data_IF_040341550427
#
_entry.id   IF_040341550427
#
_cell.length_a   1.000
_cell.length_b   1.000
_cell.length_c   1.000
_cell.angle_alpha   90.00
_cell.angle_beta   90.00
_cell.angle_gamma   90.00
#
_symmetry.space_group_name_H-M   'P 1'
#
loop_
_entity.id
_entity.type
_entity.pdbx_description
1 polymer ?
#
# COMPACT_ATOMS: atom_id res chain seq x y z
N UNK A 1 -45.37 -46.52 -5.56
CA UNK A 1 -44.62 -46.16 -6.73
C UNK A 1 -44.47 -44.74 -6.19
N UNK A 2 -45.92 -43.70 -5.28
CA UNK A 2 -45.44 -41.97 -4.90
C UNK A 2 -44.66 -42.17 -4.03
N UNK A 3 -44.16 -43.23 -3.09
CA UNK A 3 -43.46 -43.23 -2.17
C UNK A 3 -41.87 -43.21 -2.53
N UNK A 4 -41.47 -43.95 -3.94
CA UNK A 4 -40.19 -43.77 -4.43
C UNK A 4 -40.10 -42.88 -4.79
N UNK A 5 -40.71 -42.15 -5.64
CA UNK A 5 -40.53 -40.54 -5.96
C UNK A 5 -40.49 -39.16 -5.16
N UNK A 6 -41.53 -39.81 -3.59
CA UNK A 6 -40.89 -39.20 -2.77
C UNK A 6 -39.24 -39.18 -1.94
N UNK A 7 -39.19 -40.16 -1.82
CA UNK A 7 -37.12 -40.70 -1.25
C UNK A 7 -36.82 -39.95 -2.56
N UNK A 8 -36.31 -40.12 -3.48
CA UNK A 8 -35.51 -39.53 -5.19
C UNK A 8 -36.22 -38.02 -4.58
N UNK A 9 -37.09 -36.89 -4.45
CA UNK A 9 -36.82 -35.86 -4.42
C UNK A 9 -36.49 -35.10 -3.19
N UNK A 10 -36.52 -36.16 -2.54
CA UNK A 10 -35.77 -35.62 -0.91
C UNK A 10 -34.21 -35.72 -0.93
N UNK A 11 -34.05 -36.82 -1.66
CA UNK A 11 -32.28 -37.34 -1.51
C UNK A 11 -31.97 -36.22 -2.48
N UNK A 12 -32.58 -35.92 -3.64
CA UNK A 12 -31.90 -34.90 -4.79
C UNK A 12 -32.19 -33.35 -4.07
N UNK A 13 -32.93 -33.09 -2.51
CA UNK A 13 -33.08 -31.98 -2.10
C UNK A 13 -31.96 -31.72 -1.32
N UNK A 14 -31.25 -32.76 -0.53
CA UNK A 14 -30.36 -33.40 -0.18
C UNK A 14 -29.14 -33.10 -0.69
N UNK A 15 -28.81 -33.45 -1.40
CA UNK A 15 -27.67 -33.17 -2.53
C UNK A 15 -27.73 -31.83 -3.17
N UNK A 16 -28.62 -31.03 -3.04
CA UNK A 16 -28.59 -29.84 -3.62
C UNK A 16 -27.82 -29.00 -2.28
N UNK A 17 -28.53 -29.21 -0.79
CA UNK A 17 -28.29 -28.84 0.41
C UNK A 17 -27.26 -28.76 1.09
N UNK A 18 -26.10 -29.98 0.00
CA UNK A 18 -24.72 -30.24 0.53
C UNK A 18 -24.05 -29.46 -0.59
N UNK A 19 -24.57 -29.31 -1.77
CA UNK A 19 -23.77 -28.41 -2.56
C UNK A 19 -23.76 -27.01 -2.34
N UNK A 20 -24.11 -26.49 -0.98
CA UNK A 20 -23.37 -25.43 -0.40
C UNK A 20 -22.21 -24.99 -0.33
N UNK A 21 -21.51 -24.53 -1.49
CA UNK A 21 -20.20 -24.40 -1.68
C UNK A 21 -19.39 -24.27 -0.17
N UNK A 22 -18.88 -25.08 -0.05
CA UNK A 22 -17.47 -24.84 1.11
C UNK A 22 -16.40 -24.56 0.31
N UNK A 23 -16.60 -22.92 0.15
CA UNK A 23 -15.21 -22.46 -0.36
C UNK A 23 -14.00 -23.04 0.66
N UNK A 24 -13.22 -23.49 0.52
CA UNK A 24 -11.70 -23.34 0.89
C UNK A 24 -11.35 -22.44 1.65
N UNK A 25 -11.02 -22.06 2.98
CA UNK A 25 -10.66 -21.19 3.31
C UNK A 25 -9.01 -21.48 3.67
N UNK A 26 -7.92 -20.51 3.27
CA UNK A 26 -6.62 -19.93 3.65
C UNK A 26 -6.58 -19.95 5.02
N UNK A 27 -5.30 -20.57 5.44
CA UNK A 27 -4.78 -20.13 7.29
C UNK A 27 -3.63 -19.48 6.36
N UNK A 28 -4.01 -17.60 7.13
CA UNK A 28 -2.83 -16.67 6.93
C UNK A 28 -2.40 -16.87 8.07
N UNK A 29 -0.72 -16.96 7.54
CA UNK A 29 0.39 -17.60 8.75
C UNK A 29 1.23 -16.26 9.14
N UNK A 30 1.06 -15.19 8.13
CA UNK A 30 1.66 -14.12 8.47
C UNK A 30 1.34 -13.41 7.26
N UNK A 31 1.44 -11.96 8.16
CA UNK A 31 1.52 -10.87 6.76
C UNK A 31 2.47 -9.52 7.35
N UNK A 32 3.60 -9.31 6.24
CA UNK A 32 4.00 -8.34 6.48
C UNK A 32 3.97 -6.99 5.35
N UNK A 33 4.13 -5.95 5.98
CA UNK A 33 3.60 -4.50 5.52
C UNK A 33 4.71 -2.90 5.54
N UNK A 34 4.92 -3.46 3.96
CA UNK A 34 6.26 -2.84 3.83
C UNK A 34 5.67 -1.28 3.60
N UNK A 35 5.83 -0.43 4.21
CA UNK A 35 5.55 1.43 3.58
C UNK A 35 7.41 1.96 3.39
N UNK A 36 7.01 2.59 2.04
CA UNK A 36 7.82 3.16 1.22
C UNK A 36 7.60 4.11 1.08
N UNK A 37 8.47 5.23 2.14
CA UNK A 37 7.53 6.49 1.76
C UNK A 37 8.34 7.48 0.88
N UNK A 38 7.67 8.38 0.25
CA UNK A 38 8.14 8.66 -0.88
C UNK A 38 8.15 10.79 -0.35
N UNK A 39 9.10 11.52 -0.85
CA UNK A 39 9.37 12.84 -0.40
C UNK A 39 8.03 14.07 -0.52
N UNK A 40 7.32 13.39 -1.14
CA UNK A 40 5.78 14.03 -2.15
C UNK A 40 4.88 13.82 -1.37
N UNK A 41 4.98 13.25 0.55
CA UNK A 41 4.18 12.92 0.97
C UNK A 41 2.94 11.40 1.00
N UNK A 42 3.19 10.70 -0.45
CA UNK A 42 2.97 9.77 -0.87
C UNK A 42 3.56 8.51 -0.24
N UNK A 43 3.64 7.28 -0.12
CA UNK A 43 3.72 6.17 0.33
C UNK A 43 3.49 4.63 -0.53
N UNK A 44 4.33 3.90 -1.39
CA UNK A 44 4.13 2.84 -1.81
C UNK A 44 4.10 1.95 -0.70
N UNK A 45 3.00 0.91 -0.48
CA UNK A 45 2.76 0.40 -0.21
C UNK A 45 2.70 -1.20 -0.27
N UNK A 46 3.54 -2.62 0.28
CA UNK A 46 3.12 -3.71 -0.73
C UNK A 46 3.23 -4.69 1.21
N UNK A 47 2.12 -5.60 0.99
CA UNK A 47 1.99 -6.27 1.84
C UNK A 47 1.76 -7.62 1.17
N UNK A 48 2.60 -8.55 1.75
CA UNK A 48 2.68 -10.23 2.04
C UNK A 48 2.14 -11.00 3.02
N UNK A 49 0.75 -11.53 2.44
CA UNK A 49 0.42 -12.49 3.19
C UNK A 49 0.91 -13.76 2.89
N UNK A 50 1.51 -14.54 3.56
CA UNK A 50 1.71 -15.76 3.52
C UNK A 50 0.68 -16.54 3.96
N UNK A 51 0.20 -17.56 3.10
CA UNK A 51 -1.09 -18.46 3.48
C UNK A 51 -0.86 -19.91 3.27
N UNK A 52 -1.08 -20.70 4.43
CA UNK A 52 -1.00 -22.21 4.70
C UNK A 52 -2.13 -22.68 3.69
N UNK A 53 -2.63 -23.23 2.96
CA UNK A 53 -3.52 -24.25 1.84
C UNK A 53 -3.11 -25.68 2.58
N UNK A 54 -4.38 -26.34 3.06
CA UNK A 54 -4.06 -27.76 3.07
C UNK A 54 -4.45 -28.54 1.99
N UNK A 55 -4.38 -29.61 2.05
CA UNK A 55 -4.12 -30.47 1.18
C UNK A 55 -5.79 -30.85 0.04
N UNK A 56 -6.61 -30.85 1.28
CA UNK A 56 -8.39 -30.43 0.94
C UNK A 56 -7.91 -29.11 -0.01
N UNK A 57 -7.92 -28.56 -0.08
CA UNK A 57 -7.83 -26.78 -0.91
C UNK A 57 -6.88 -26.67 -1.97
N UNK A 58 -5.82 -27.86 -1.88
CA UNK A 58 -4.56 -27.07 -3.01
C UNK A 58 -5.45 -26.62 -4.23
N UNK A 59 -6.57 -28.14 -4.80
CA UNK A 59 -6.79 -28.14 -6.11
C UNK A 59 -7.46 -26.88 -6.27
N UNK A 60 -8.66 -26.38 -5.28
CA UNK A 60 -9.22 -25.09 -5.42
C UNK A 60 -8.21 -23.68 -5.81
N UNK A 61 -7.44 -23.78 -4.80
CA UNK A 61 -6.35 -22.47 -4.75
C UNK A 61 -5.78 -22.84 -6.30
N UNK A 62 -5.21 -23.37 -6.58
CA UNK A 62 -4.58 -23.45 -8.27
C UNK A 62 -5.39 -22.98 -9.47
N UNK A 63 -6.79 -23.62 -9.28
CA UNK A 63 -7.78 -23.14 -9.95
C UNK A 63 -8.15 -21.52 -9.99
N UNK A 64 -8.31 -21.47 -8.76
CA UNK A 64 -8.48 -19.57 -8.14
C UNK A 64 -7.50 -18.55 -8.50
N UNK A 65 -6.27 -19.07 -8.63
CA UNK A 65 -5.03 -18.69 -8.87
C UNK A 65 -5.07 -18.17 -10.65
N UNK A 66 -6.06 -18.96 -11.27
CA UNK A 66 -5.88 -18.76 -12.68
C UNK A 66 -7.02 -17.87 -13.14
N UNK A 67 -7.98 -18.08 -12.71
CA UNK A 67 -8.71 -17.61 -12.78
C UNK A 67 -8.76 -16.28 -12.95
N UNK A 68 -8.86 -15.62 -14.37
CA UNK A 68 -8.75 -14.22 -14.32
C UNK A 68 -10.17 -13.29 -13.81
N UNK A 69 -11.44 -13.92 -13.83
CA UNK A 69 -12.66 -13.45 -12.74
C UNK A 69 -12.85 -13.20 -11.97
N UNK A 70 -11.69 -13.85 -11.08
CA UNK A 70 -11.84 -13.36 -9.73
C UNK A 70 -11.60 -12.23 -8.91
N UNK A 71 -12.78 -11.81 -8.45
CA UNK A 71 -12.49 -10.10 -7.72
C UNK A 71 -11.79 -10.42 -6.50
N UNK A 72 -11.47 -8.92 -6.16
CA UNK A 72 -10.48 -9.05 -4.63
C UNK A 72 -11.89 -9.52 -3.81
N UNK A 73 -13.05 -9.13 -3.82
CA UNK A 73 -14.10 -9.72 -3.01
C UNK A 73 -14.20 -11.28 -2.56
N UNK A 74 -13.86 -11.86 -4.06
CA UNK A 74 -13.86 -13.50 -3.46
C UNK A 74 -12.77 -13.75 -3.02
N UNK A 75 -11.77 -13.56 -3.19
CA UNK A 75 -10.09 -13.58 -2.59
C UNK A 75 -10.57 -13.50 -0.97
N UNK A 76 -10.87 -11.95 -0.72
CA UNK A 76 -10.88 -11.92 0.66
C UNK A 76 -12.03 -12.95 1.06
N UNK A 77 -13.41 -13.87 0.70
CA UNK A 77 -14.04 -14.56 1.27
C UNK A 77 -13.45 -16.02 1.23
N UNK A 78 -12.11 -15.90 0.93
CA UNK A 78 -11.07 -17.56 0.88
C UNK A 78 -10.35 -17.57 1.89
N UNK A 79 -9.68 -15.95 2.07
CA UNK A 79 -8.08 -15.34 2.86
C UNK A 79 -9.28 -14.86 4.40
N UNK A 80 -10.44 -14.44 4.24
CA UNK A 80 -10.78 -13.64 5.62
C UNK A 80 -10.39 -12.41 5.27
N UNK A 81 -10.66 -11.75 6.98
CA UNK A 81 -10.49 -10.40 7.81
C UNK A 81 -9.18 -9.43 6.98
N UNK A 82 -7.91 -10.44 7.10
CA UNK A 82 -6.28 -10.15 6.88
C UNK A 82 -6.65 -9.64 5.26
N UNK A 83 -7.10 -9.79 4.35
CA UNK A 83 -6.99 -9.40 3.00
C UNK A 83 -7.32 -7.85 2.89
N UNK A 84 -7.26 -6.79 3.68
CA UNK A 84 -7.61 -5.56 3.59
C UNK A 84 -6.54 -4.78 3.52
N UNK A 85 -6.40 -3.15 2.81
CA UNK A 85 -5.29 -2.66 3.33
C UNK A 85 -4.97 -2.23 4.84
N UNK A 86 -3.78 -2.45 5.18
CA UNK A 86 -3.86 -1.68 6.19
C UNK A 86 -2.93 -0.52 6.66
N UNK A 87 -2.57 -0.04 5.60
CA UNK A 87 -2.18 1.68 5.21
C UNK A 87 -3.16 2.18 4.55
N UNK A 88 -3.89 2.82 4.72
CA UNK A 88 -4.91 3.34 4.14
C UNK A 88 -5.17 5.24 4.30
N UNK A 89 -5.15 6.20 4.03
CA UNK A 89 -5.51 7.27 3.99
C UNK A 89 -7.06 7.47 4.13
N UNK A 90 -7.87 7.46 5.07
CA UNK A 90 -9.58 7.20 4.76
C UNK A 90 -10.11 8.91 3.78
N UNK A 91 -9.28 10.15 3.68
CA UNK A 91 -9.39 11.02 2.94
C UNK A 91 -9.26 11.05 1.49
N UNK A 92 -8.45 10.27 1.52
CA UNK A 92 -7.54 9.79 -0.60
C UNK A 92 -8.06 8.38 -0.74
N UNK A 93 -8.07 7.66 -0.29
CA UNK A 93 -8.14 6.15 -0.50
C UNK A 93 -6.62 5.27 -0.86
N UNK A 94 -6.74 4.57 -1.60
CA UNK A 94 -5.79 3.91 -2.45
C UNK A 94 -5.99 3.78 -3.68
N UNK A 95 -4.51 3.88 -4.05
CA UNK A 95 -4.54 4.44 -6.02
C UNK A 95 -3.36 2.87 -6.48
N UNK A 96 -3.38 3.03 -8.29
CA UNK A 96 -2.64 1.86 -8.70
C UNK A 96 -2.45 0.72 -7.90
N UNK A 97 -3.45 -0.15 -7.20
CA UNK A 97 -3.82 -1.26 -6.28
C UNK A 97 -3.53 -2.15 -7.47
N UNK A 98 -2.68 -3.46 -7.11
CA UNK A 98 -2.48 -4.53 -7.47
C UNK A 98 -2.76 -5.30 -6.75
N UNK A 99 -3.06 -6.55 -6.88
CA UNK A 99 -3.40 -8.32 -6.25
C UNK A 99 -2.93 -9.26 -7.17
N UNK A 100 -1.67 -10.14 -6.16
CA UNK A 100 -1.11 -11.02 -7.20
C UNK A 100 -1.14 -12.62 -5.93
N UNK A 101 -1.80 -13.22 -6.50
CA UNK A 101 -1.92 -14.82 -5.32
C UNK A 101 -0.39 -15.44 -6.46
N UNK A 102 0.55 -15.47 -5.27
CA UNK A 102 1.85 -16.35 -5.65
C UNK A 102 1.45 -17.62 -6.19
N UNK A 103 2.19 -18.59 -6.47
CA UNK A 103 2.17 -20.00 -7.06
C UNK A 103 2.44 -20.38 -5.29
N UNK A 104 1.72 -22.15 -5.27
CA UNK A 104 1.81 -22.85 -4.04
C UNK A 104 3.04 -23.45 -4.19
N UNK A 105 3.70 -23.49 -3.09
CA UNK A 105 5.19 -24.22 -2.67
C UNK A 105 4.55 -25.35 -1.60
N UNK A 106 4.78 -26.44 -2.33
CA UNK A 106 4.41 -27.88 -1.38
C UNK A 106 5.09 -27.98 -0.06
N UNK A 107 4.10 -28.68 0.77
CA UNK A 107 4.59 -28.35 1.98
C UNK A 107 3.98 -29.76 2.60
N UNK A 108 4.53 -30.67 3.82
CA UNK A 108 3.90 -31.45 4.45
C UNK A 108 2.47 -31.28 4.61
N UNK A 109 1.15 -31.63 4.30
CA UNK A 109 0.15 -31.75 4.45
C UNK A 109 -1.09 -30.44 4.10
N UNK A 110 0.18 -29.91 2.66
CA UNK A 110 -0.54 -29.05 1.80
C UNK A 110 0.84 -27.85 0.87
N UNK A 111 0.90 -26.77 1.24
CA UNK A 111 1.28 -25.42 0.85
C UNK A 111 1.21 -24.59 0.98
N UNK A 112 2.34 -23.57 0.88
CA UNK A 112 2.21 -21.91 1.65
C UNK A 112 2.91 -21.46 0.02
N UNK A 113 1.72 -20.30 0.24
CA UNK A 113 1.70 -19.46 -1.28
C UNK A 113 2.14 -17.91 -0.68
N UNK A 114 2.50 -17.38 -0.86
CA UNK A 114 2.48 -15.57 -0.75
C UNK A 114 1.43 -14.73 -1.82
N UNK A 115 0.80 -14.20 -1.36
CA UNK A 115 0.01 -13.41 -1.88
C UNK A 115 -0.16 -11.85 -1.54
N UNK A 116 0.55 -10.72 -2.32
CA UNK A 116 1.19 -9.69 -2.25
C UNK A 116 0.43 -8.66 -3.17
N UNK A 117 -0.25 -7.70 -2.30
CA UNK A 117 -0.52 -6.33 -2.50
C UNK A 117 0.29 -5.53 -2.74
N UNK A 118 0.00 -4.41 -3.44
CA UNK A 118 0.79 -3.67 -4.04
C UNK A 118 0.01 -2.47 -4.21
N UNK A 119 0.07 -1.17 -3.58
CA UNK A 119 -0.66 -0.08 -3.75
C UNK A 119 -0.04 1.17 -3.47
N UNK A 120 -0.43 2.32 -3.28
CA UNK A 120 -0.20 3.72 -3.03
C UNK A 120 -1.23 4.50 -2.27
N UNK A 121 -0.32 5.28 -1.19
CA UNK A 121 -1.77 6.38 -0.34
C UNK A 121 -0.78 7.67 -0.69
N UNK A 122 -1.75 8.38 -0.32
CA UNK A 122 -1.55 9.98 -0.22
C UNK A 122 -1.54 10.37 0.88
N UNK A 123 -0.84 11.58 1.45
CA UNK A 123 -0.69 11.60 2.78
C UNK A 123 -0.81 11.26 4.27
N UNK A 124 0.46 10.08 3.77
CA UNK A 124 1.08 9.23 5.18
C UNK A 124 2.16 10.06 5.97
N UNK A 125 2.54 10.92 5.04
CA UNK A 125 3.76 11.95 6.13
C UNK A 125 2.76 13.65 5.95
N UNK A 126 2.76 14.09 7.11
CA UNK A 126 2.93 15.86 6.90
C UNK A 126 4.37 16.05 6.81
N UNK A 127 4.27 17.39 5.96
CA UNK A 127 5.73 17.87 5.94
C UNK A 127 5.63 19.67 6.19
N UNK A 128 6.12 19.80 7.00
CA UNK A 128 6.96 21.23 7.50
C UNK A 128 8.14 21.75 7.36
N UNK A 129 8.19 22.91 6.59
CA UNK A 129 9.29 23.79 6.10
C UNK A 129 9.79 24.48 7.15
N UNK A 130 11.27 24.20 7.56
CA UNK A 130 11.68 24.87 8.82
C UNK A 130 13.12 25.35 8.63
N UNK A 131 13.57 25.44 7.70
CA UNK A 131 14.29 26.22 7.08
C UNK A 131 15.20 25.93 5.63
N UNK A 132 15.23 27.31 4.68
CA UNK A 132 15.10 26.84 3.37
C UNK A 132 15.53 25.59 2.77
N UNK A 133 16.21 24.65 2.89
CA UNK A 133 16.50 23.77 2.29
C UNK A 133 16.30 22.79 3.42
N UNK A 134 15.05 22.52 4.68
CA UNK A 134 15.43 21.45 6.14
C UNK A 134 13.71 21.05 5.87
N UNK A 135 13.44 20.11 5.83
CA UNK A 135 11.86 19.73 6.04
C UNK A 135 11.66 18.80 6.81
N UNK A 136 10.70 18.76 8.10
CA UNK A 136 10.20 17.70 8.87
C UNK A 136 9.35 16.90 8.40
N UNK A 137 9.42 15.95 8.56
CA UNK A 137 8.29 15.14 7.99
C UNK A 137 7.56 14.23 9.67
N UNK A 138 6.52 14.23 9.28
CA UNK A 138 5.73 12.88 10.47
C UNK A 138 4.99 12.55 9.85
N UNK A 139 4.77 11.04 10.30
CA UNK A 139 3.94 10.62 9.88
C UNK A 139 2.86 10.27 10.29
N UNK A 140 1.85 10.16 9.71
CA UNK A 140 0.27 10.08 10.48
C UNK A 140 -0.33 8.78 10.40
N UNK A 141 -0.38 8.46 12.17
CA UNK A 141 -0.48 7.28 12.42
C UNK A 141 -2.41 6.94 12.11
N UNK A 142 -3.01 8.08 12.17
CA UNK A 142 -4.48 7.62 11.41
C UNK A 142 -4.62 7.14 10.09
N UNK A 143 -3.13 6.80 9.31
CA UNK A 143 -3.41 6.02 8.36
C UNK A 143 -3.65 4.45 8.03
N UNK A 144 -3.05 3.86 9.62
CA UNK A 144 -3.21 3.11 10.43
C UNK A 144 -4.50 2.10 9.64
N UNK A 145 -4.64 1.13 9.29
CA UNK A 145 -6.05 0.26 9.60
C UNK A 145 -5.29 -1.44 9.62
N UNK A 146 -5.39 -1.40 10.72
CA UNK A 146 -4.93 -3.07 11.44
C UNK A 146 -6.07 -2.83 12.33
N UNK A 147 -5.97 -4.16 13.45
CA UNK A 147 -6.88 -4.47 14.55
C UNK A 147 -7.08 -3.49 15.72
N UNK A 148 -8.08 -3.45 16.07
CA UNK A 148 -8.43 -2.66 17.53
C UNK A 148 -8.41 -3.03 18.72
N UNK A 149 -7.10 -3.20 19.34
CA UNK A 149 -7.41 -3.26 20.99
C UNK A 149 -8.12 -1.92 21.65
N UNK A 150 -7.99 -2.60 23.31
CA UNK A 150 -8.59 -1.55 24.50
C UNK A 150 -7.46 -0.17 24.06
N UNK A 151 -6.22 -0.74 24.15
CA UNK A 151 -5.45 0.43 23.93
C UNK A 151 -4.82 1.52 22.57
N UNK A 152 -5.99 0.95 21.65
CA UNK A 152 -5.85 1.23 20.37
C UNK A 152 -5.86 0.70 19.34
N UNK A 153 -5.43 1.21 17.86
CA UNK A 153 -4.46 0.43 17.08
C UNK A 153 -3.47 -0.33 17.64
N UNK A 154 -3.17 -1.95 17.28
CA UNK A 154 -2.35 -2.81 17.39
C UNK A 154 -1.68 -3.83 16.13
N UNK A 155 -0.72 -4.00 16.13
CA UNK A 155 -0.03 -4.79 15.11
C UNK A 155 -0.45 -6.13 15.25
N UNK A 156 -1.32 -6.52 14.58
CA UNK A 156 -2.20 -8.41 15.15
C UNK A 156 -0.51 -9.47 14.79
N UNK A 157 -1.53 -10.40 15.64
CA UNK A 157 -0.78 -11.41 15.38
C UNK A 157 -0.10 -11.93 14.38
N UNK A 158 1.48 -12.57 14.80
CA UNK A 158 2.21 -12.86 12.95
C UNK A 158 2.32 -11.65 12.03
N UNK A 159 2.03 -10.15 12.38
CA UNK A 159 2.45 -9.39 11.59
C UNK A 159 3.81 -8.66 11.88
N UNK A 160 4.00 -8.28 10.93
CA UNK A 160 5.27 -7.35 10.76
C UNK A 160 5.06 -5.78 10.01
N UNK A 161 5.74 -4.79 10.22
CA UNK A 161 5.39 -3.42 10.04
C UNK A 161 6.31 -3.25 9.30
N UNK A 162 7.40 -2.82 8.60
CA UNK A 162 8.26 -1.98 7.96
C UNK A 162 7.97 -0.98 7.49
N UNK A 163 8.83 0.36 7.92
CA UNK A 163 8.71 1.94 7.28
C UNK A 163 10.06 1.98 6.67
N UNK A 164 10.35 2.06 5.62
CA UNK A 164 11.35 2.41 4.61
C UNK A 164 11.07 4.22 4.47
N UNK A 165 11.92 5.20 5.22
CA UNK A 165 12.32 6.39 4.80
C UNK A 165 13.20 6.61 3.21
N UNK A 166 12.58 7.88 2.76
CA UNK A 166 13.66 8.49 1.88
C UNK A 166 15.06 8.11 2.41
N UNK A 167 15.82 8.11 1.24
CA UNK A 167 17.27 8.54 1.28
C UNK A 167 17.65 9.98 1.79
N UNK A 168 18.97 9.71 2.72
CA UNK A 168 19.51 10.90 3.36
C UNK A 168 18.40 11.61 4.29
N UNK A 169 17.41 10.66 5.03
CA UNK A 169 16.39 10.88 6.34
C UNK A 169 17.08 10.95 7.40
N UNK A 170 17.29 11.93 8.17
CA UNK A 170 17.42 11.82 9.59
C UNK A 170 16.65 11.75 10.86
N UNK A 171 16.60 10.57 11.48
CA UNK A 171 14.88 10.98 12.55
C UNK A 171 15.39 11.97 13.43
N UNK A 172 14.63 12.01 13.97
CA UNK A 172 13.95 13.26 14.81
C UNK A 172 13.32 12.88 16.05
N UNK A 173 12.31 12.08 15.85
CA UNK A 173 11.45 11.27 16.93
C UNK A 173 11.01 10.16 16.74
N UNK A 174 10.82 9.06 16.99
CA UNK A 174 10.53 7.64 17.04
C UNK A 174 9.60 6.72 17.85
N UNK A 175 8.35 6.43 17.93
CA UNK A 175 8.08 5.52 18.99
C UNK A 175 6.89 4.94 18.30
N UNK A 176 6.55 3.62 19.18
CA UNK A 176 7.35 2.60 20.03
C UNK A 176 8.65 2.61 19.18
N UNK A 177 10.05 1.96 20.37
CA UNK A 177 11.33 1.96 20.13
C UNK A 177 10.83 0.80 18.91
N UNK A 178 11.70 0.66 17.55
CA UNK A 178 11.19 -0.15 16.44
C UNK A 178 11.93 -1.67 16.59
N UNK A 179 11.75 -2.63 16.49
CA UNK A 179 12.59 -4.07 16.63
C UNK A 179 13.78 -4.32 15.89
N UNK A 180 13.72 -3.58 14.81
CA UNK A 180 14.87 -3.22 13.95
C UNK A 180 15.26 -2.69 13.21
N UNK A 181 16.56 -1.96 12.91
CA UNK A 181 17.44 -2.58 13.20
C UNK A 181 18.12 -2.97 14.50
N UNK A 182 18.95 -4.28 15.03
CA UNK A 182 19.16 -4.58 16.60
C UNK A 182 20.50 -4.10 17.00
N UNK A 183 21.59 -3.26 16.15
CA UNK A 183 22.80 -2.76 16.91
C UNK A 183 23.12 -1.58 17.07
N UNK A 184 23.88 -0.99 18.32
CA UNK A 184 24.41 0.18 18.76
C UNK A 184 23.47 0.99 19.04
N UNK A 185 22.28 1.28 19.85
CA UNK A 185 21.38 1.83 20.39
C UNK A 185 21.82 3.28 20.98
N UNK A 186 22.94 4.04 20.13
CA UNK A 186 23.29 5.13 20.99
C UNK A 186 23.77 6.33 20.27
N UNK A 187 23.36 6.32 18.74
CA UNK A 187 23.19 7.59 17.96
C UNK A 187 22.25 7.89 17.04
N UNK A 188 21.06 7.88 17.68
CA UNK A 188 20.26 9.08 17.11
C UNK A 188 19.75 8.54 15.10
N UNK A 189 19.90 6.87 15.30
CA UNK A 189 19.39 6.54 14.29
C UNK A 189 20.17 7.05 12.91
N UNK A 190 21.42 7.67 12.95
CA UNK A 190 22.06 7.83 12.10
C UNK A 190 22.61 6.83 11.17
N UNK A 191 21.91 6.78 8.97
CA UNK A 191 21.98 6.28 8.61
C UNK A 191 21.46 5.19 8.41
N UNK A 192 20.13 4.90 9.58
CA UNK A 192 19.21 3.91 9.41
C UNK A 192 18.06 4.67 8.41
N UNK A 193 17.69 4.12 7.47
CA UNK A 193 16.29 4.02 6.55
C UNK A 193 15.23 3.06 6.92
N UNK A 194 15.51 2.09 7.36
CA UNK A 194 14.52 0.96 7.40
C UNK A 194 14.40 0.52 8.56
N UNK A 195 13.44 0.39 9.40
CA UNK A 195 12.72 0.42 10.64
C UNK A 195 11.27 -0.26 10.79
N UNK A 196 11.84 -1.47 11.54
CA UNK A 196 10.36 -3.13 11.38
C UNK A 196 9.77 -2.80 12.94
N UNK A 197 8.79 -3.05 13.29
CA UNK A 197 8.31 -3.51 14.31
C UNK A 197 6.94 -4.95 14.10
N UNK A 198 7.31 -5.80 15.05
CA UNK A 198 6.74 -7.23 15.23
C UNK A 198 5.08 -6.98 16.10
N UNK A 199 4.83 -8.43 16.25
CA UNK A 199 3.59 -8.22 16.71
C UNK A 199 3.37 -8.14 18.04
N UNK A 200 1.88 -7.43 18.63
CA UNK A 200 1.81 -7.34 19.76
C UNK A 200 1.87 -5.85 19.98
N UNK A 201 2.88 -5.21 19.11
CA UNK A 201 3.08 -3.37 19.37
C UNK A 201 1.98 -2.62 19.37
N UNK A 202 1.95 -1.60 20.24
CA UNK A 202 0.41 -0.64 19.91
C UNK A 202 0.73 0.68 19.49
N UNK A 203 0.09 0.62 18.50
CA UNK A 203 0.31 1.54 17.39
C UNK A 203 -0.55 3.29 17.40
N UNK A 204 -1.32 2.79 18.94
CA UNK A 204 -1.84 4.47 19.43
C UNK A 204 -1.31 5.49 19.43
N UNK A 205 -0.25 5.12 20.00
CA UNK A 205 0.46 6.50 20.66
C UNK A 205 2.05 6.36 19.28
N UNK A 206 1.94 6.32 17.93
CA UNK A 206 2.56 5.95 17.45
C UNK A 206 3.15 7.29 16.58
N UNK A 207 4.64 7.26 16.82
CA UNK A 207 4.95 8.91 16.30
C UNK A 207 6.35 8.58 15.50
N UNK A 208 6.84 9.32 14.30
CA UNK A 208 7.67 8.93 13.59
C UNK A 208 8.04 10.36 12.88
N UNK A 209 9.33 10.90 13.19
CA UNK A 209 9.69 12.24 12.41
C UNK A 209 11.01 11.91 12.01
N UNK A 210 10.93 12.77 10.81
CA UNK A 210 12.45 12.54 10.21
C UNK A 210 12.64 13.92 9.92
N UNK A 211 13.80 14.51 9.54
CA UNK A 211 14.46 15.68 8.78
C UNK A 211 15.20 15.23 7.47
N UNK A 212 14.71 15.62 6.71
CA UNK A 212 15.30 15.22 5.05
C UNK A 212 15.70 16.96 4.84
N UNK A 213 17.07 17.57 3.92
CA UNK A 213 17.58 18.01 3.73
C UNK A 213 18.01 18.22 1.84
N UNK A 214 17.44 19.00 1.79
CA UNK A 214 17.77 19.03 0.26
C UNK A 214 19.03 19.56 -0.21
N UNK A 215 19.60 18.94 -1.22
CA UNK A 215 21.07 19.36 -2.27
C UNK A 215 20.40 20.79 -2.92
N UNK A 216 21.90 21.61 -2.51
CA UNK A 216 22.21 22.85 -3.38
C UNK A 216 21.31 22.28 -4.84
N UNK A 217 21.92 21.18 -5.37
CA UNK A 217 21.08 21.44 -6.52
C UNK A 217 19.56 20.93 -7.05
N UNK A 218 19.08 20.78 -5.93
CA UNK A 218 17.87 19.97 -5.77
C UNK A 218 16.95 21.54 -6.17
N UNK A 219 17.73 22.75 -4.76
CA UNK A 219 17.44 23.60 -4.71
C UNK A 219 17.39 24.84 -5.64
N UNK A 220 18.56 25.13 -6.15
CA UNK A 220 18.61 25.89 -7.93
C UNK A 220 17.84 25.15 -8.99
N UNK A 221 18.01 24.20 -9.10
CA UNK A 221 17.26 23.51 -10.20
C UNK A 221 16.03 23.45 -9.62
N UNK A 222 15.56 23.48 -8.93
CA UNK A 222 13.76 23.61 -8.24
C UNK A 222 13.59 25.33 -8.66
N UNK A 223 14.42 26.26 -7.99
CA UNK A 223 14.14 27.77 -8.64
C UNK A 223 14.44 28.01 -9.82
N UNK A 224 15.23 27.49 -10.45
CA UNK A 224 15.07 27.82 -12.30
C UNK A 224 14.49 27.00 -12.88
N UNK A 225 13.63 25.79 -12.56
CA UNK A 225 12.46 25.48 -13.02
C UNK A 225 11.00 26.23 -12.85
N UNK A 226 10.88 26.41 -11.88
CA UNK A 226 9.81 27.52 -11.09
C UNK A 226 9.96 28.33 -12.12
N UNK A 227 11.18 29.27 -12.25
CA UNK A 227 11.59 30.54 -13.14
C UNK A 227 10.97 30.84 -14.49
N UNK A 228 11.57 28.95 -15.25
CA UNK A 228 11.31 28.77 -16.25
C UNK A 228 9.37 28.25 -16.67
N UNK A 229 9.20 27.81 -15.61
CA UNK A 229 7.51 27.36 -15.63
C UNK A 229 6.67 28.78 -15.73
N UNK A 230 6.98 29.53 -14.71
CA UNK A 230 6.27 31.05 -14.71
C UNK A 230 6.51 32.11 -16.36
N UNK A 231 7.84 32.08 -16.30
CA UNK A 231 8.09 33.17 -17.27
C UNK A 231 8.00 32.21 -18.84
N UNK A 232 7.95 30.95 -19.00
CA UNK A 232 7.89 30.38 -19.90
C UNK A 232 6.28 30.38 -20.52
N UNK A 233 5.28 30.51 -19.96
CA UNK A 233 4.12 30.94 -20.15
C UNK A 233 4.32 32.10 -21.06
N UNK A 234 4.78 33.13 -20.28
CA UNK A 234 4.47 34.40 -21.28
C UNK A 234 5.87 34.05 -22.15
N UNK A 235 6.47 33.68 -22.62
CA UNK A 235 7.04 33.19 -23.90
C UNK A 235 6.34 32.78 -24.95
N UNK A 236 5.36 31.70 -24.56
CA UNK A 236 4.57 31.23 -25.71
C UNK A 236 3.74 31.84 -26.06
N UNK A 237 3.31 32.95 -24.90
CA UNK A 237 2.05 34.06 -25.46
C UNK A 237 2.57 34.96 -26.08
N UNK A 238 3.54 35.74 -25.93
CA UNK A 238 4.37 36.93 -27.04
C UNK A 238 4.65 36.10 -28.44
N UNK A 239 5.15 34.89 -28.69
CA UNK A 239 5.20 34.17 -29.73
C UNK A 239 3.84 33.93 -30.26
N UNK A 240 2.72 33.87 -29.68
CA UNK A 240 1.17 33.40 -30.00
C UNK A 240 0.90 34.62 -30.46
N UNK A 241 1.11 35.87 -29.71
CA UNK A 241 0.30 37.08 -30.47
C UNK A 241 1.20 37.34 -31.68
N UNK A 242 2.48 37.42 -31.38
CA UNK A 242 3.30 37.33 -32.92
C UNK A 242 2.48 36.77 -34.11
N UNK A 243 2.37 35.50 -33.77
CA UNK A 243 1.87 35.10 -35.47
C UNK A 243 0.40 35.24 -35.53
N UNK A 244 0.20 35.88 -34.39
CA UNK A 244 -1.38 36.42 -34.57
C UNK A 244 -1.61 37.96 -35.58
N UNK A 245 -0.67 38.18 -34.63
CA UNK A 245 -0.31 40.07 -35.68
C UNK A 245 -0.28 39.59 -37.16
N UNK A 246 1.11 38.60 -37.09
CA UNK A 246 1.77 38.66 -38.73
C UNK A 246 0.04 38.00 -39.58
N UNK A 247 -0.69 37.15 -38.99
CA UNK A 247 -2.04 36.69 -40.16
C UNK A 247 -2.73 37.80 -40.06
N UNK A 248 -2.99 38.31 -39.41
CA UNK A 248 -3.78 39.63 -39.36
C UNK A 248 -3.02 40.80 -40.21
N UNK A 249 -1.74 41.23 -39.87
CA UNK A 249 -1.70 41.69 -41.37
C UNK A 249 -1.16 41.36 -42.81
N UNK A 250 -0.99 39.78 -42.96
CA UNK A 250 -0.91 39.31 -44.41
C UNK A 250 -2.73 39.38 -44.49
N UNK A 251 -3.73 39.22 -43.82
CA UNK A 251 -5.16 39.10 -44.39
C UNK A 251 -5.50 40.56 -44.69
N UNK A 252 -5.22 41.86 -43.53
CA UNK A 252 -5.31 42.82 -44.25
C UNK A 252 -4.55 43.66 -45.37
N UNK A 253 -3.71 42.78 -45.81
CA UNK A 253 -2.94 43.40 -47.00
C UNK A 253 -3.24 42.43 -48.36
N UNK A 254 -3.53 41.57 -47.86
CA UNK A 254 -4.44 40.30 -49.10
C UNK A 254 -5.87 41.06 -49.64
N UNK A 255 -6.30 41.89 -48.92
CA UNK A 255 -7.46 42.54 -49.88
C UNK A 255 -7.26 44.34 -50.42
#
# INVERSE_FOLDING_TARGET
MKMVIAAIACALLVLFAIAGSSYGSYTVTHLNTTVTLNKNTSAQVTEVLTVFVSNSSVNQYETNRIALNLTLSTWQGFIGPLLVQHIINPKSGVYNFKYLPGPLVPQYNGGVAKLIMSYYVNNVTSVKQTAPREFVYSFNKNVFNFEHATSGEVLPANTTLTIILPAGSQISAIYPIPDAPVANFTSGYSNTTQFSWFDGEPLSKFTLVFIMRESLTAEVTGFFTGVYNALGVFSYIIIAAMIAGLIAYAYAKSR
#
